data_IF_706534112444
#
_entry.id   IF_706534112444
#
_cell.length_a   1.000
_cell.length_b   1.000
_cell.length_c   1.000
_cell.angle_alpha   90.00
_cell.angle_beta   90.00
_cell.angle_gamma   90.00
#
_symmetry.space_group_name_H-M   'P 1'
#
loop_
_entity.id
_entity.type
_entity.pdbx_description
1 polymer ?
#
# COMPACT_ATOMS: atom_id res chain seq x y z
N UNK A 1 -6.81 22.17 13.23
CA UNK A 1 -6.84 21.01 14.09
C UNK A 1 -5.67 20.10 13.60
N UNK A 2 -4.45 19.66 14.13
CA UNK A 2 -4.06 19.43 13.27
C UNK A 2 -4.32 17.24 12.73
N UNK A 3 -4.25 17.74 11.76
CA UNK A 3 -4.98 16.00 11.12
C UNK A 3 -3.73 15.25 11.52
N UNK A 4 -3.84 14.88 12.64
CA UNK A 4 -3.19 13.08 12.82
C UNK A 4 -3.64 12.10 12.39
N UNK A 5 -4.78 12.08 12.41
CA UNK A 5 -5.72 11.02 11.35
C UNK A 5 -5.32 10.58 10.03
N UNK A 6 -5.21 11.73 9.53
CA UNK A 6 -4.59 11.69 8.26
C UNK A 6 -3.25 11.04 8.11
N UNK A 7 -2.26 11.19 8.69
CA UNK A 7 -1.17 10.50 9.30
C UNK A 7 -0.62 9.48 9.42
N UNK A 8 -1.94 9.11 10.48
CA UNK A 8 -2.16 7.51 10.43
C UNK A 8 -2.36 6.65 9.39
N UNK A 9 -3.49 7.27 8.88
CA UNK A 9 -3.81 6.14 8.12
C UNK A 9 -2.55 6.28 6.69
N UNK A 10 -1.91 7.15 6.91
CA UNK A 10 -0.54 7.02 5.40
C UNK A 10 0.40 6.12 5.96
N UNK A 11 0.50 6.07 7.72
CA UNK A 11 1.35 4.93 7.69
C UNK A 11 0.96 3.65 7.88
N UNK A 12 -0.34 3.52 7.97
CA UNK A 12 -1.23 2.51 7.82
C UNK A 12 -1.49 1.94 6.60
N UNK A 13 -1.68 2.49 5.44
CA UNK A 13 -1.79 2.27 4.13
C UNK A 13 -0.26 1.56 3.72
N UNK A 14 0.88 2.60 3.98
CA UNK A 14 1.82 1.87 4.05
C UNK A 14 2.65 0.44 4.50
N UNK A 15 2.17 0.19 5.79
CA UNK A 15 2.72 -1.24 6.38
C UNK A 15 1.57 -2.17 5.83
N UNK A 16 0.18 -2.27 5.25
CA UNK A 16 -0.52 -2.99 4.19
C UNK A 16 -0.18 -2.79 2.85
N UNK A 17 0.47 -2.16 2.89
CA UNK A 17 0.63 -2.10 1.10
C UNK A 17 2.06 -3.05 0.95
N UNK A 18 2.99 -2.70 1.89
CA UNK A 18 4.32 -3.87 2.04
C UNK A 18 3.94 -5.04 2.72
N UNK A 19 2.95 -5.53 3.11
CA UNK A 19 2.61 -6.96 3.94
C UNK A 19 1.87 -7.85 2.96
N UNK A 20 0.80 -6.91 2.06
CA UNK A 20 0.13 -7.71 1.28
C UNK A 20 1.16 -7.68 -0.08
N UNK A 21 2.37 -6.71 -0.47
CA UNK A 21 3.54 -7.29 -1.16
C UNK A 21 4.28 -8.66 -0.31
N UNK A 22 4.61 -8.62 0.65
CA UNK A 22 5.57 -9.86 1.08
C UNK A 22 4.28 -11.08 0.81
N UNK A 23 3.06 -11.22 1.14
CA UNK A 23 2.26 -12.11 0.51
C UNK A 23 2.08 -12.51 -0.51
N UNK A 24 2.21 -11.45 -1.49
CA UNK A 24 2.21 -11.37 -2.99
C UNK A 24 3.42 -12.51 -3.24
N UNK A 25 4.33 -11.98 -2.89
CA UNK A 25 5.67 -12.95 -3.08
C UNK A 25 6.05 -14.12 -2.32
N UNK A 26 5.60 -14.34 -1.21
CA UNK A 26 5.44 -15.34 -0.81
C UNK A 26 4.61 -16.50 -1.57
N UNK A 27 3.27 -15.98 -1.77
CA UNK A 27 2.86 -16.95 -2.56
C UNK A 27 3.15 -17.31 -3.89
N UNK A 28 3.89 -16.72 -4.81
CA UNK A 28 4.31 -16.42 -5.84
C UNK A 28 5.34 -17.37 -6.11
N UNK A 29 6.49 -17.44 -4.74
CA UNK A 29 6.69 -18.79 -4.55
C UNK A 29 6.00 -20.18 -4.53
N UNK A 30 5.51 -20.04 -3.92
CA UNK A 30 4.94 -21.41 -3.37
C UNK A 30 4.05 -21.84 -4.51
N UNK A 31 2.94 -21.46 -5.18
CA UNK A 31 2.11 -21.69 -5.76
C UNK A 31 2.10 -21.23 -7.32
N UNK A 32 3.20 -19.55 -7.55
CA UNK A 32 3.06 -19.52 -8.50
C UNK A 32 2.74 -18.22 -9.04
N UNK A 33 3.51 -17.53 -10.17
CA UNK A 33 2.06 -16.14 -11.02
C UNK A 33 0.67 -15.92 -10.66
N UNK A 34 0.10 -17.36 -11.47
CA UNK A 34 -0.92 -17.45 -11.69
C UNK A 34 -2.28 -17.09 -11.06
N UNK A 35 -2.07 -17.58 -9.35
CA UNK A 35 -2.67 -17.28 -8.11
C UNK A 35 -2.33 -16.22 -7.44
N UNK A 36 -0.64 -15.20 -7.64
CA UNK A 36 -0.32 -14.38 -6.44
C UNK A 36 -0.84 -13.00 -7.25
N UNK A 37 -1.03 -12.95 -8.63
CA UNK A 37 -1.75 -11.80 -9.37
C UNK A 37 -2.07 -10.39 -8.78
N UNK A 38 -3.64 -11.30 -7.95
CA UNK A 38 -4.43 -10.36 -7.22
C UNK A 38 -3.81 -9.35 -6.14
N UNK A 39 -2.82 -10.05 -5.25
CA UNK A 39 -1.95 -9.36 -4.67
C UNK A 39 -1.05 -8.92 -4.54
N UNK A 40 -0.40 -8.82 -5.64
CA UNK A 40 0.34 -7.70 -5.99
C UNK A 40 -0.32 -6.75 -6.93
N UNK A 41 -1.63 -6.37 -7.28
CA UNK A 41 -2.22 -5.29 -7.78
C UNK A 41 -2.91 -4.61 -6.51
N UNK A 42 -3.15 -5.50 -5.44
CA UNK A 42 -3.95 -4.74 -4.17
C UNK A 42 -2.61 -4.30 -3.55
N UNK A 43 -1.41 -4.97 -3.54
CA UNK A 43 -0.13 -4.05 -2.53
C UNK A 43 0.36 -2.63 -3.51
N UNK A 44 0.07 -2.55 -4.74
CA UNK A 44 0.24 -1.64 -5.74
C UNK A 44 -0.84 -0.55 -5.63
N UNK A 45 -2.34 -0.79 -5.40
CA UNK A 45 -2.91 0.05 -5.23
C UNK A 45 -2.80 0.78 -3.77
N UNK A 46 -2.23 0.29 -2.79
CA UNK A 46 -1.85 0.65 -1.23
C UNK A 46 -1.15 1.77 -1.55
N UNK A 47 0.14 1.09 -2.09
CA UNK A 47 1.56 2.00 -2.53
C UNK A 47 0.66 3.78 -3.41
N UNK A 48 -0.05 3.27 -4.11
CA UNK A 48 -0.55 4.65 -4.98
C UNK A 48 -1.27 5.36 -3.51
N UNK A 49 -2.38 4.92 -3.16
CA UNK A 49 -2.90 5.22 -2.22
C UNK A 49 -2.50 6.31 -1.08
N UNK A 50 -0.97 5.80 -0.59
CA UNK A 50 -0.17 6.24 -0.48
C UNK A 50 0.33 7.47 -0.64
N UNK A 51 1.03 7.41 -1.86
CA UNK A 51 1.54 8.15 -2.85
C UNK A 51 0.51 9.41 -3.10
N UNK A 52 -0.51 9.09 -3.53
CA UNK A 52 -1.77 10.26 -3.80
C UNK A 52 -2.10 10.89 -2.18
N UNK A 53 -2.20 10.44 -0.92
CA UNK A 53 -2.25 11.00 -0.03
C UNK A 53 -0.94 12.23 0.49
N UNK A 54 0.21 11.20 0.15
CA UNK A 54 1.59 12.23 0.70
C UNK A 54 1.21 13.39 -0.25
N UNK A 55 1.29 13.27 -1.89
CA UNK A 55 0.96 14.27 -2.84
C UNK A 55 -0.18 15.45 -2.29
N UNK A 56 -1.11 15.30 -1.86
CA UNK A 56 -1.99 16.06 -1.44
C UNK A 56 -1.52 16.91 -0.33
N UNK A 57 -0.96 16.42 0.37
CA UNK A 57 -0.24 16.99 1.53
C UNK A 57 0.54 18.16 1.24
N UNK A 58 1.72 17.89 0.13
CA UNK A 58 2.52 18.64 -0.41
C UNK A 58 2.05 19.80 -1.29
N UNK A 59 1.00 19.27 -2.01
CA UNK A 59 0.24 20.17 -2.50
C UNK A 59 -0.62 21.39 -2.18
N UNK A 60 -1.04 21.13 -0.34
CA UNK A 60 -1.74 22.16 0.19
C UNK A 60 -0.84 22.85 1.31
N UNK A 61 0.50 23.00 1.27
CA UNK A 61 1.13 23.59 1.34
C UNK A 61 2.09 25.04 0.72
#
# INVERSE_FOLDING_TARGET
>A
MKNNISAIFEVIWFVLGGLMCFIAVDMTISDGIGESWYYYIFAILAFVMYFFRRRMRISRR
#
